data_IF_187734214321
#
_entry.id   IF_187734214321
#
_cell.length_a   1.000
_cell.length_b   1.000
_cell.length_c   1.000
_cell.angle_alpha   90.00
_cell.angle_beta   90.00
_cell.angle_gamma   90.00
#
_symmetry.space_group_name_H-M   'P 1'
#
loop_
_entity.id
_entity.type
_entity.pdbx_description
1 polymer ?
#
# COMPACT_ATOMS: atom_id res chain seq x y z
N UNK A 1 -4.95 -25.42 1.25
CA UNK A 1 -5.70 -24.44 -0.01
C UNK A 1 -5.26 -23.34 0.11
N UNK A 2 -4.13 -22.56 -0.63
CA UNK A 2 -4.07 -21.36 -0.66
C UNK A 2 -4.61 -20.12 -1.24
N UNK A 3 -4.88 -19.42 -0.13
CA UNK A 3 -6.34 -18.22 -0.22
C UNK A 3 -5.67 -17.62 -1.38
N UNK A 4 -6.82 -17.46 -2.11
CA UNK A 4 -7.16 -17.07 -3.75
C UNK A 4 -7.13 -16.10 -4.65
N UNK A 5 -5.88 -15.65 -3.98
CA UNK A 5 -5.29 -14.01 -4.09
C UNK A 5 -3.79 -13.99 -4.89
N UNK A 6 -3.66 -13.64 -6.48
CA UNK A 6 -2.86 -13.66 -7.46
C UNK A 6 -2.44 -11.95 -7.69
N UNK A 7 -3.09 -10.98 -7.14
CA UNK A 7 -2.29 -9.63 -6.84
C UNK A 7 -2.90 -8.52 -6.25
N UNK A 8 -2.40 -7.86 -6.12
CA UNK A 8 -2.20 -6.65 -4.88
C UNK A 8 -2.66 -5.06 -5.15
N UNK A 9 -4.18 -4.73 -4.96
CA UNK A 9 -4.40 -3.36 -5.47
C UNK A 9 -3.28 -1.90 -4.29
N UNK A 10 -2.73 -1.49 -4.49
CA UNK A 10 -2.10 -0.62 -4.36
C UNK A 10 -2.53 0.94 -4.33
N UNK A 11 -3.14 1.11 -2.96
CA UNK A 11 -3.29 2.71 -3.25
C UNK A 11 -2.49 3.72 -2.37
N UNK A 12 -2.19 4.65 -2.74
CA UNK A 12 -1.10 5.43 -1.80
C UNK A 12 -1.69 6.88 -1.83
N UNK A 13 -1.78 7.76 -0.98
CA UNK A 13 -2.42 8.86 -0.06
C UNK A 13 -0.85 9.39 -0.86
N UNK A 14 -0.73 10.94 -1.97
CA UNK A 14 0.11 11.67 -2.21
C UNK A 14 0.25 12.89 -1.31
N UNK A 15 -0.68 12.94 -0.08
CA UNK A 15 0.32 14.39 0.56
C UNK A 15 1.05 13.17 2.01
N UNK A 16 0.22 12.51 2.56
CA UNK A 16 0.84 11.78 3.79
C UNK A 16 1.87 10.59 3.65
N UNK A 17 1.46 9.59 2.17
CA UNK A 17 2.93 8.87 1.68
C UNK A 17 1.84 7.62 2.42
N UNK A 18 0.43 7.14 3.08
CA UNK A 18 -0.17 6.66 3.63
C UNK A 18 -0.49 5.40 2.44
N UNK A 19 0.04 4.24 2.78
CA UNK A 19 -0.22 3.27 1.66
C UNK A 19 -1.28 2.18 2.33
N UNK A 20 -2.55 1.72 1.24
CA UNK A 20 -3.14 0.98 1.50
C UNK A 20 -3.17 -0.26 0.65
N UNK A 21 -2.45 -1.12 1.16
CA UNK A 21 -2.44 -3.13 0.62
C UNK A 21 -3.73 -4.08 0.38
N UNK A 22 -4.03 -4.07 -0.89
CA UNK A 22 -5.51 -4.59 -0.39
C UNK A 22 -5.16 -6.17 -1.69
N UNK A 23 -4.90 -7.33 -0.66
CA UNK A 23 -5.10 -8.94 -1.59
C UNK A 23 -6.33 -8.50 -2.48
N UNK A 24 -5.92 -9.11 -3.80
CA UNK A 24 -7.18 -9.17 -4.54
C UNK A 24 -6.85 -10.06 -5.55
N UNK A 25 -8.04 -10.29 -6.61
CA UNK A 25 -7.80 -11.35 -7.95
C UNK A 25 -7.42 -10.34 -8.94
N UNK A 26 -6.77 -10.99 -9.86
CA UNK A 26 -6.25 -10.93 -11.50
C UNK A 26 -7.37 -10.64 -12.39
N UNK A 27 -8.01 -11.08 -11.82
CA UNK A 27 -9.45 -11.11 -12.75
C UNK A 27 -10.71 -10.11 -11.91
N UNK A 28 -10.83 -9.73 -10.80
CA UNK A 28 -11.45 -8.75 -10.36
C UNK A 28 -11.93 -7.25 -11.45
N UNK A 29 -13.76 -7.61 -11.14
CA UNK A 29 -14.12 -6.69 -12.06
C UNK A 29 -14.33 -5.14 -11.31
N UNK A 30 -14.58 -4.33 -12.41
CA UNK A 30 -14.75 -2.53 -11.60
C UNK A 30 -16.09 -2.59 -10.45
N UNK A 31 -16.62 -3.49 -9.95
CA UNK A 31 -17.82 -3.95 -9.46
C UNK A 31 -17.13 -4.12 -7.88
N UNK A 32 -15.99 -5.11 -8.28
CA UNK A 32 -15.57 -5.60 -6.98
C UNK A 32 -14.42 -4.61 -6.59
N UNK A 33 -13.45 -3.74 -7.64
CA UNK A 33 -12.87 -2.80 -7.30
C UNK A 33 -13.71 -1.34 -6.70
N UNK A 34 -15.10 -1.26 -6.51
CA UNK A 34 -15.76 -0.37 -6.33
C UNK A 34 -15.75 -0.85 -4.46
N UNK A 35 -15.97 -1.72 -4.59
CA UNK A 35 -16.48 -2.83 -3.09
C UNK A 35 -15.03 -2.64 -2.21
N UNK A 36 -14.12 -3.11 -2.98
CA UNK A 36 -12.69 -2.80 -2.31
C UNK A 36 -12.30 -1.54 -1.70
N UNK A 37 -12.90 -0.18 -3.32
CA UNK A 37 -12.46 1.27 -3.10
C UNK A 37 -13.44 1.62 -1.74
N UNK A 38 -14.33 1.36 -1.68
CA UNK A 38 -15.52 2.00 -0.12
C UNK A 38 -15.04 1.58 0.76
N UNK A 39 -14.78 -0.12 0.94
CA UNK A 39 -14.36 -0.70 2.10
C UNK A 39 -13.30 -0.34 2.43
N UNK A 40 -11.87 0.07 1.61
CA UNK A 40 -10.96 0.20 2.45
C UNK A 40 -10.49 1.88 2.41
N UNK A 41 -10.90 2.24 1.71
CA UNK A 41 -10.37 3.92 1.58
C UNK A 41 -11.73 5.04 1.74
N UNK A 42 -12.85 4.62 1.33
CA UNK A 42 -13.75 6.00 1.70
C UNK A 42 -14.23 5.66 2.70
N UNK A 43 -14.30 4.52 3.74
CA UNK A 43 -14.74 4.25 4.95
C UNK A 43 -13.86 4.86 6.30
N UNK A 44 -12.68 4.73 5.79
CA UNK A 44 -11.55 4.86 6.42
C UNK A 44 -11.54 6.18 6.81
N UNK A 45 -10.48 6.53 5.74
CA UNK A 45 -10.35 8.30 5.50
C UNK A 45 -11.31 9.22 4.50
N UNK A 46 -12.41 8.72 4.04
CA UNK A 46 -13.72 9.61 3.30
C UNK A 46 -12.82 9.29 1.95
N UNK A 47 -13.94 10.57 1.31
CA UNK A 47 -13.42 10.62 -0.10
C UNK A 47 -12.48 11.82 -0.86
N UNK A 48 -11.63 10.74 -1.60
CA UNK A 48 -10.29 11.67 -2.04
C UNK A 48 -10.87 12.65 -2.97
N UNK A 49 -10.34 14.00 -3.89
CA UNK A 49 -10.87 15.15 -4.47
C UNK A 49 -10.22 14.24 -5.48
N UNK A 50 -9.32 13.73 -6.03
CA UNK A 50 -8.57 13.28 -7.07
C UNK A 50 -8.02 12.06 -6.94
N UNK A 51 -8.48 10.60 -7.99
CA UNK A 51 -7.66 9.56 -7.91
C UNK A 51 -6.32 9.64 -9.37
N UNK A 52 -5.21 9.14 -9.34
CA UNK A 52 -4.44 9.01 -10.34
C UNK A 52 -4.13 7.70 -10.42
N UNK A 53 -4.29 7.29 -11.53
CA UNK A 53 -4.24 5.61 -11.57
C UNK A 53 -3.65 5.33 -13.37
N UNK A 54 -3.45 4.23 -13.63
CA UNK A 54 -2.87 3.69 -15.22
C UNK A 54 -4.07 3.18 -16.04
N UNK A 55 -4.10 3.43 -16.77
CA UNK A 55 -5.13 3.27 -17.95
C UNK A 55 -5.65 1.42 -17.51
N UNK A 56 -5.02 0.53 -17.24
CA UNK A 56 -5.74 -0.34 -16.83
C UNK A 56 -7.38 -0.76 -16.72
N UNK A 57 -8.06 -1.37 -17.67
CA UNK A 57 -9.17 -1.89 -18.04
C UNK A 57 -10.33 -1.63 -16.60
N UNK A 58 -9.82 -1.93 -15.73
CA UNK A 58 -11.08 -1.58 -14.23
C UNK A 58 -10.66 -0.02 -14.34
N UNK A 59 -9.85 0.84 -14.26
CA UNK A 59 -9.46 2.15 -13.93
C UNK A 59 -10.38 2.97 -15.28
N UNK A 60 -10.31 2.18 -16.29
CA UNK A 60 -11.00 2.80 -17.61
C UNK A 60 -11.99 2.45 -17.87
N UNK A 61 -12.79 1.70 -16.98
CA UNK A 61 -14.21 0.81 -17.09
C UNK A 61 -15.49 2.11 -17.06
N UNK A 62 -16.65 1.78 -17.84
CA UNK A 62 -17.93 3.01 -17.85
C UNK A 62 -18.27 3.13 -16.38
N UNK A 63 -18.06 1.61 -15.67
CA UNK A 63 -19.07 1.74 -14.04
C UNK A 63 -17.86 2.51 -13.42
N UNK A 64 -16.27 2.34 -13.54
CA UNK A 64 -15.86 3.14 -12.30
C UNK A 64 -15.51 4.62 -13.02
N UNK A 65 -15.87 5.00 -14.12
CA UNK A 65 -16.06 6.14 -14.41
C UNK A 65 -17.48 7.00 -14.34
N UNK A 66 -17.98 6.43 -14.21
CA UNK A 66 -19.45 6.59 -13.71
C UNK A 66 -19.46 6.74 -12.33
N UNK A 67 -18.94 6.15 -11.26
CA UNK A 67 -18.96 5.89 -9.89
C UNK A 67 -18.18 7.31 -9.90
N UNK A 68 -17.13 7.59 -9.86
CA UNK A 68 -16.08 8.76 -9.63
C UNK A 68 -17.13 9.69 -10.38
N UNK A 69 -17.82 10.02 -11.32
CA UNK A 69 -18.07 10.99 -11.47
C UNK A 69 -19.50 11.69 -10.77
N UNK A 70 -20.06 10.50 -10.36
CA UNK A 70 -21.39 10.88 -8.85
C UNK A 70 -20.69 11.23 -8.04
N UNK A 71 -19.68 10.77 -7.69
CA UNK A 71 -18.75 11.29 -6.60
C UNK A 71 -17.91 12.30 -6.46
N UNK A 72 -18.18 13.01 -7.55
CA UNK A 72 -17.37 14.18 -7.71
C UNK A 72 -15.68 14.26 -7.52
N UNK A 73 -15.39 12.92 -7.91
CA UNK A 73 -14.36 12.51 -7.34
C UNK A 73 -13.13 12.79 -8.94
N UNK A 74 -12.19 13.87 -9.49
CA UNK A 74 -11.38 13.69 -10.08
C UNK A 74 -10.61 12.62 -10.86
N UNK A 75 -10.73 11.99 -12.05
CA UNK A 75 -9.86 11.35 -12.80
C UNK A 75 -8.77 11.54 -13.63
N UNK A 76 -7.60 11.39 -13.26
CA UNK A 76 -6.00 11.63 -13.81
C UNK A 76 -5.80 10.06 -14.19
N UNK A 77 -5.67 10.10 -15.38
CA UNK A 77 -5.33 8.32 -15.96
C UNK A 77 -3.54 8.58 -16.40
N UNK A 78 -2.70 8.16 -16.04
CA UNK A 78 -1.67 8.31 -16.44
C UNK A 78 -1.28 8.22 -17.89
N UNK A 79 -0.78 8.97 -18.54
CA UNK A 79 -0.08 8.69 -19.82
C UNK A 79 1.01 7.69 -19.98
N UNK A 80 0.85 6.68 -20.96
CA UNK A 80 2.55 6.08 -21.45
C UNK A 80 3.33 7.01 -21.36
N UNK A 81 4.41 7.19 -20.38
CA UNK A 81 5.27 7.55 -20.51
C UNK A 81 5.36 9.53 -20.77
N UNK A 82 5.18 9.94 -19.48
CA UNK A 82 5.75 11.57 -19.86
C UNK A 82 6.68 11.71 -18.02
N UNK A 83 7.63 11.84 -18.03
CA UNK A 83 9.05 11.57 -17.03
C UNK A 83 8.97 12.92 -16.05
N UNK A 84 8.60 13.90 -17.11
CA UNK A 84 8.89 15.23 -16.50
C UNK A 84 8.30 15.64 -15.25
N UNK A 85 6.59 15.11 -15.32
CA UNK A 85 5.55 15.66 -14.48
C UNK A 85 5.42 14.36 -13.57
N UNK A 86 6.06 12.88 -13.62
CA UNK A 86 5.14 11.85 -13.05
C UNK A 86 6.81 11.65 -11.99
N UNK A 87 7.81 11.71 -11.77
CA UNK A 87 8.61 11.39 -11.62
C UNK A 87 8.69 10.60 -9.59
N UNK A 88 8.00 11.98 -9.37
CA UNK A 88 8.12 11.16 -7.65
C UNK A 88 7.32 10.32 -7.69
N UNK A 89 6.05 9.98 -8.60
CA UNK A 89 4.63 8.95 -8.21
C UNK A 89 5.60 7.94 -8.61
N UNK A 90 6.03 7.96 -9.98
CA UNK A 90 7.15 6.58 -10.46
C UNK A 90 7.85 5.84 -9.94
N UNK A 91 8.72 7.17 -9.20
CA UNK A 91 9.53 6.25 -7.53
C UNK A 91 9.13 5.96 -6.59
N UNK A 92 8.01 6.39 -6.33
CA UNK A 92 7.47 5.54 -5.09
C UNK A 92 6.54 4.68 -5.53
N UNK A 93 6.34 4.37 -7.03
CA UNK A 93 5.69 3.02 -7.55
C UNK A 93 7.03 2.22 -7.70
N UNK A 94 8.27 2.50 -7.88
CA UNK A 94 8.98 1.56 -8.50
C UNK A 94 9.80 1.30 -6.32
N UNK A 95 9.69 1.62 -5.73
CA UNK A 95 10.02 1.80 -4.18
C UNK A 95 9.27 0.46 -3.69
N UNK A 96 7.67 0.76 -4.17
CA UNK A 96 6.91 0.16 -3.42
C UNK A 96 6.52 -1.45 -4.12
N UNK A 97 7.00 -1.19 -5.38
CA UNK A 97 6.86 -2.52 -6.37
C UNK A 97 7.85 -3.60 -5.88
N UNK A 98 9.19 -2.93 -5.51
CA UNK A 98 10.50 -3.54 -4.44
C UNK A 98 10.37 -4.06 -3.69
N UNK A 99 9.95 -3.31 -2.46
CA UNK A 99 9.07 -3.46 -1.13
C UNK A 99 8.06 -4.67 -1.16
N UNK A 100 7.49 -4.46 -2.16
CA UNK A 100 6.01 -5.92 -1.93
C UNK A 100 7.41 -6.63 -2.81
N UNK A 101 8.00 -6.83 -3.56
CA UNK A 101 8.68 -7.75 -4.00
C UNK A 101 9.83 -8.58 -3.18
N UNK A 102 10.17 -7.66 -2.02
CA UNK A 102 10.95 -8.46 -1.07
C UNK A 102 10.37 -9.60 -0.28
N UNK A 103 8.90 -8.85 0.07
CA UNK A 103 8.13 -9.28 1.09
C UNK A 103 7.08 -10.64 0.42
N UNK A 104 6.73 -10.77 -0.49
CA UNK A 104 6.36 -11.76 -1.37
C UNK A 104 7.58 -12.64 -1.44
N UNK A 105 8.77 -12.64 -2.23
CA UNK A 105 9.72 -13.62 -2.37
C UNK A 105 9.91 -14.34 -1.35
N UNK A 106 10.10 -13.47 -0.27
CA UNK A 106 10.10 -14.07 1.06
C UNK A 106 9.31 -15.16 1.59
N UNK A 107 7.77 -14.86 1.28
CA UNK A 107 6.33 -15.53 2.21
C UNK A 107 5.87 -15.86 0.66
N UNK A 108 6.38 -16.52 -0.17
CA UNK A 108 5.70 -16.82 -1.22
C UNK A 108 3.51 -17.28 -0.89
N UNK A 109 3.61 -18.45 -0.10
CA UNK A 109 2.54 -19.31 0.05
C UNK A 109 1.61 -18.71 1.48
N UNK A 110 2.26 -17.54 1.68
CA UNK A 110 1.15 -17.01 2.71
C UNK A 110 1.42 -15.42 2.21
N UNK A 111 1.95 -14.73 1.69
CA UNK A 111 2.23 -13.42 1.21
C UNK A 111 1.19 -12.81 1.80
N UNK A 112 -0.26 -13.20 1.26
CA UNK A 112 -1.25 -12.36 1.73
C UNK A 112 -1.63 -12.53 3.43
N UNK A 113 -1.33 -13.03 4.07
CA UNK A 113 -1.29 -12.93 5.70
C UNK A 113 -0.52 -11.78 6.23
N UNK A 114 0.84 -11.66 5.40
CA UNK A 114 2.21 -10.65 5.87
C UNK A 114 1.36 -9.37 5.17
N UNK A 115 0.66 -9.44 4.33
CA UNK A 115 0.26 -8.04 3.99
C UNK A 115 0.31 -7.20 4.67
N UNK A 116 -0.80 -7.24 5.71
CA UNK A 116 -1.21 -6.29 6.84
C UNK A 116 0.01 -5.91 7.44
N UNK A 117 1.16 -6.56 7.70
CA UNK A 117 2.38 -6.17 8.77
C UNK A 117 3.19 -5.24 7.61
N UNK A 118 3.15 -5.62 6.46
CA UNK A 118 4.10 -4.71 5.10
C UNK A 118 3.65 -3.50 5.19
N UNK A 119 2.14 -3.69 5.25
CA UNK A 119 1.45 -2.20 5.37
C UNK A 119 1.46 -1.35 6.79
N UNK A 120 1.75 -1.83 7.60
CA UNK A 120 2.37 -1.29 8.82
C UNK A 120 3.58 -0.72 8.92
N UNK A 121 4.38 -1.66 8.45
CA UNK A 121 5.89 -1.38 8.12
C UNK A 121 5.82 -0.33 7.52
N UNK A 122 5.59 0.26 6.48
CA UNK A 122 5.94 0.86 5.10
C UNK A 122 5.37 2.36 6.21
N UNK A 123 3.74 2.20 6.84
CA UNK A 123 3.42 3.63 7.27
C UNK A 123 3.69 4.10 8.19
N UNK A 124 4.73 2.97 9.31
CA UNK A 124 5.48 3.29 10.35
C UNK A 124 7.03 3.95 10.07
N UNK A 125 7.50 3.62 8.90
CA UNK A 125 8.95 4.00 8.80
C UNK A 125 8.70 5.28 7.73
N UNK A 126 9.63 6.21 8.59
CA UNK A 126 9.63 7.94 7.93
C UNK A 126 10.36 7.94 6.71
N UNK A 127 9.27 8.68 6.43
CA UNK A 127 9.16 8.79 4.27
C UNK A 127 10.23 10.21 4.32
N UNK A 128 11.12 10.23 3.55
CA UNK A 128 12.37 11.15 3.30
C UNK A 128 11.72 12.44 2.71
N UNK A 129 10.30 12.81 2.82
CA UNK A 129 9.60 14.10 2.02
C UNK A 129 9.08 14.59 3.03
N UNK A 130 8.75 14.19 4.19
CA UNK A 130 7.40 14.34 4.92
C UNK A 130 8.39 14.28 6.15
N UNK A 131 9.83 13.80 6.64
CA UNK A 131 10.69 13.50 7.46
C UNK A 131 9.77 13.23 9.00
N UNK A 132 9.00 12.35 8.68
CA UNK A 132 8.36 11.77 9.52
C UNK A 132 7.26 10.89 8.89
N UNK A 133 6.85 9.99 9.43
CA UNK A 133 5.87 8.31 9.47
C UNK A 133 4.67 8.27 8.48
N UNK A 134 3.86 7.93 7.72
CA UNK A 134 2.51 8.35 7.11
C UNK A 134 1.78 8.00 8.33
N UNK A 135 1.71 7.25 9.51
CA UNK A 135 1.06 7.15 10.19
C UNK A 135 0.81 8.63 11.43
N UNK A 136 1.79 8.96 11.77
CA UNK A 136 2.03 10.16 12.40
C UNK A 136 1.07 10.96 11.31
N UNK A 137 1.45 11.23 10.24
CA UNK A 137 0.74 12.42 9.18
C UNK A 137 -0.56 12.86 9.16
N UNK A 138 -0.87 11.48 9.36
CA UNK A 138 -2.31 11.05 9.36
C UNK A 138 -3.58 11.13 10.63
N UNK A 139 -2.46 10.97 11.98
CA UNK A 139 -2.83 10.29 12.83
C UNK A 139 -2.50 11.82 14.03
N UNK A 140 -1.59 12.32 13.50
CA UNK A 140 -0.84 13.37 14.72
C UNK A 140 -0.21 12.63 15.83
N UNK A 141 0.14 11.31 15.17
CA UNK A 141 0.20 9.94 16.64
C UNK A 141 1.00 8.78 16.25
N UNK A 142 2.21 8.51 16.80
CA UNK A 142 2.68 7.20 16.45
C UNK A 142 1.83 6.09 16.95
N UNK A 143 2.35 4.63 16.47
CA UNK A 143 0.96 3.64 17.06
C UNK A 143 2.12 3.31 18.42
N UNK A 144 1.13 3.13 19.03
CA UNK A 144 1.67 2.29 20.47
C UNK A 144 1.90 0.90 20.35
N UNK A 145 3.49 0.52 19.64
CA UNK A 145 3.47 -1.12 19.34
C UNK A 145 3.35 -1.68 20.74
N UNK A 146 3.26 -1.54 21.86
CA UNK A 146 2.97 -2.29 23.41
C UNK A 146 4.59 -2.50 23.38
N UNK A 147 4.81 -3.25 24.56
CA UNK A 147 5.72 -3.72 25.39
C UNK A 147 5.00 -5.04 25.09
N UNK A 148 4.65 -5.81 23.99
CA UNK A 148 4.52 -6.85 23.96
C UNK A 148 5.37 -7.78 24.34
N UNK A 149 5.30 -7.74 26.04
CA UNK A 149 6.58 -9.39 26.47
C UNK A 149 6.52 -10.62 25.66
N UNK A 150 6.68 -10.33 24.58
CA UNK A 150 6.90 -11.79 23.44
C UNK A 150 8.10 -12.29 23.85
N UNK A 151 7.64 -13.70 25.06
CA UNK A 151 8.20 -13.99 25.33
C UNK A 151 8.91 -15.36 24.24
N UNK A 152 10.59 -15.26 24.02
CA UNK A 152 11.23 -15.20 22.96
C UNK A 152 11.29 -16.47 22.28
N UNK A 153 10.09 -17.58 23.03
CA UNK A 153 10.14 -18.68 22.96
C UNK A 153 8.62 -19.15 22.17
N UNK A 154 7.96 -18.26 21.44
CA UNK A 154 6.80 -18.27 21.04
C UNK A 154 6.95 -18.38 19.43
N UNK A 155 6.17 -18.49 18.45
CA UNK A 155 6.44 -18.61 16.78
C UNK A 155 6.17 -17.04 16.79
N UNK A 156 5.36 -16.54 17.50
CA UNK A 156 4.84 -15.13 17.39
C UNK A 156 6.55 -14.14 17.33
N UNK A 157 7.37 -14.48 18.24
CA UNK A 157 8.45 -14.16 19.16
C UNK A 157 9.35 -13.82 17.91
N UNK A 158 9.80 -14.96 17.37
CA UNK A 158 10.50 -15.40 16.30
C UNK A 158 10.29 -14.67 14.89
N UNK A 159 8.57 -14.73 14.92
CA UNK A 159 8.26 -13.72 13.98
C UNK A 159 8.67 -12.00 14.06
N UNK A 160 8.46 -11.76 15.88
CA UNK A 160 9.05 -10.17 15.48
C UNK A 160 10.36 -9.47 15.29
N UNK A 161 10.97 -10.74 15.61
CA UNK A 161 12.33 -10.47 15.49
C UNK A 161 12.56 -10.40 13.96
N UNK A 162 12.10 -11.07 13.14
CA UNK A 162 12.05 -11.26 12.02
C UNK A 162 11.52 -10.00 11.21
N UNK A 163 10.62 -9.67 11.72
CA UNK A 163 10.10 -8.38 10.86
C UNK A 163 10.58 -7.07 11.33
N UNK A 164 11.60 -7.28 12.16
CA UNK A 164 12.77 -6.03 13.05
C UNK A 164 13.81 -6.29 11.79
N UNK A 165 14.24 -7.45 11.86
CA UNK A 165 15.84 -7.68 10.62
C UNK A 165 15.15 -7.49 9.25
N UNK A 166 13.97 -7.17 9.03
CA UNK A 166 13.49 -7.20 7.17
C UNK A 166 13.44 -5.99 7.56
N UNK A 167 13.13 -5.50 8.29
CA UNK A 167 12.51 -3.65 8.42
C UNK A 167 13.91 -3.28 8.10
N UNK A 168 15.00 -3.43 9.10
CA UNK A 168 16.33 -3.19 9.52
C UNK A 168 16.97 -3.27 7.90
N UNK A 169 17.10 -4.44 7.20
CA UNK A 169 17.51 -4.92 5.85
C UNK A 169 16.53 -4.15 5.17
N UNK A 170 15.44 -3.30 4.87
CA UNK A 170 14.69 -2.54 4.17
C UNK A 170 14.90 -1.29 4.44
N UNK A 171 15.31 -0.73 5.09
CA UNK A 171 16.16 0.24 5.59
C UNK A 171 17.42 0.92 5.20
N UNK A 172 17.93 -0.20 5.54
CA UNK A 172 19.44 -0.18 4.84
C UNK A 172 19.35 -0.21 3.46
N UNK A 173 18.59 -1.07 2.71
CA UNK A 173 18.67 -1.04 1.66
C UNK A 173 17.75 0.50 0.53
N UNK A 174 16.80 0.66 1.95
CA UNK A 174 16.21 2.26 0.93
C UNK A 174 17.06 3.20 1.38
N UNK A 175 18.52 2.93 1.55
CA UNK A 175 19.46 4.04 1.68
C UNK A 175 21.11 4.26 0.84
N UNK A 176 20.60 3.48 -0.37
CA UNK A 176 21.32 3.77 -1.43
C UNK A 176 21.62 4.92 -2.01
N UNK A 177 22.50 5.57 -2.78
CA UNK A 177 22.94 6.73 -2.82
C UNK A 177 22.39 7.59 -3.99
#
# INVERSE_FOLDING_TARGET
MSNSFDSILVIVDRFSKIVVFIPAMSSITSLDLDHLFIKNIFLKHGLPSSIFSNRGPLFISSFWTNLCQKLKISRDLSTACHPETDGQTERVDQILEHYLWMYVSYHKDYWNTWLPLAEFTYNNSDHSSTKQSPIFTVYGRDPQLGSVHITQDTPAGKLSTKIQSVQQESRENLKLP
#
